data_IF_155935685133
#
_entry.id   IF_155935685133
#
_cell.length_a   1.000
_cell.length_b   1.000
_cell.length_c   1.000
_cell.angle_alpha   90.00
_cell.angle_beta   90.00
_cell.angle_gamma   90.00
#
_symmetry.space_group_name_H-M   'P 1'
#
loop_
_entity.id
_entity.type
_entity.pdbx_description
1 polymer ?
#
# COMPACT_ATOMS: atom_id res chain seq x y z
N UNK A 1 -30.39 -7.46 -5.72
CA UNK A 1 -28.82 -8.10 -5.15
C UNK A 1 -28.49 -8.17 -4.21
N UNK A 2 -27.57 -8.54 -3.46
CA UNK A 2 -26.42 -7.95 -2.34
C UNK A 2 -24.80 -8.01 -3.50
N UNK A 3 -24.36 -7.03 -3.14
CA UNK A 3 -23.08 -6.94 -4.01
C UNK A 3 -21.77 -7.61 -3.38
N UNK A 4 -22.33 -8.34 -2.31
CA UNK A 4 -21.67 -9.54 -1.22
C UNK A 4 -21.66 -11.12 -2.23
N UNK A 5 -22.79 -11.02 -2.92
CA UNK A 5 -22.80 -12.28 -3.60
C UNK A 5 -22.69 -12.37 -4.92
N UNK A 6 -21.53 -11.35 -5.37
CA UNK A 6 -21.02 -10.99 -6.69
C UNK A 6 -20.05 -12.60 -7.20
N UNK A 7 -19.91 -12.68 -7.39
CA UNK A 7 -18.29 -13.62 -8.73
C UNK A 7 -17.26 -12.57 -7.70
N UNK A 8 -16.33 -13.36 -7.29
CA UNK A 8 -14.76 -13.03 -6.61
C UNK A 8 -14.33 -12.15 -7.08
N UNK A 9 -13.87 -12.00 -8.50
CA UNK A 9 -13.42 -10.77 -9.11
C UNK A 9 -14.20 -9.68 -9.52
N UNK A 10 -15.40 -9.59 -9.74
CA UNK A 10 -16.21 -8.70 -9.40
C UNK A 10 -15.91 -7.84 -8.39
N UNK A 11 -16.11 -8.29 -7.02
CA UNK A 11 -16.24 -7.86 -5.59
C UNK A 11 -14.62 -7.29 -5.57
N UNK A 12 -13.65 -7.74 -5.88
CA UNK A 12 -12.55 -7.01 -6.16
C UNK A 12 -11.92 -5.91 -7.39
N UNK A 13 -12.94 -6.14 -8.19
CA UNK A 13 -13.09 -5.49 -9.56
C UNK A 13 -13.81 -3.97 -8.73
N UNK A 14 -15.35 -3.79 -7.80
CA UNK A 14 -15.18 -2.97 -7.27
C UNK A 14 -14.44 -2.38 -6.01
N UNK A 15 -14.03 -3.36 -5.26
CA UNK A 15 -13.00 -2.47 -4.38
C UNK A 15 -11.68 -1.97 -4.58
N UNK A 16 -11.29 -2.06 -5.72
CA UNK A 16 -9.71 -1.56 -6.53
C UNK A 16 -10.30 -0.05 -6.79
N UNK A 17 -11.66 0.20 -7.81
CA UNK A 17 -12.41 0.67 -8.31
C UNK A 17 -12.71 2.13 -7.35
N UNK A 18 -13.07 1.67 -5.99
CA UNK A 18 -13.52 2.77 -4.83
C UNK A 18 -12.03 3.15 -4.00
N UNK A 19 -11.68 2.13 -3.71
CA UNK A 19 -9.87 2.01 -2.66
C UNK A 19 -9.22 2.41 -3.30
N UNK A 20 -9.16 1.95 -4.07
CA UNK A 20 -7.39 2.12 -5.00
C UNK A 20 -7.57 1.66 -6.35
N UNK A 21 -7.87 2.48 -7.35
CA UNK A 21 -8.04 2.98 -8.51
C UNK A 21 -6.62 2.55 -9.42
N UNK A 22 -6.79 1.33 -9.69
CA UNK A 22 -5.39 1.03 -10.13
C UNK A 22 -4.65 1.85 -11.10
N UNK A 23 -5.30 2.20 -12.28
CA UNK A 23 -4.54 3.06 -13.21
C UNK A 23 -4.07 4.38 -12.73
N UNK A 24 -5.11 5.15 -12.22
CA UNK A 24 -4.54 6.43 -11.36
C UNK A 24 -3.63 6.28 -10.53
N UNK A 25 -3.13 5.31 -9.74
CA UNK A 25 -2.08 5.00 -8.86
C UNK A 25 -1.06 4.49 -9.41
N UNK A 26 -1.69 3.82 -10.51
CA UNK A 26 0.33 3.54 -11.28
C UNK A 26 0.17 4.70 -11.75
N UNK A 27 -0.19 5.60 -12.80
CA UNK A 27 0.19 6.56 -13.31
C UNK A 27 1.13 7.59 -12.27
N UNK A 28 0.35 7.87 -10.99
CA UNK A 28 1.30 8.17 -9.86
C UNK A 28 2.17 8.18 -9.22
N UNK A 29 2.29 6.82 -8.61
CA UNK A 29 3.06 6.05 -8.35
C UNK A 29 4.26 6.24 -9.36
N UNK A 30 4.20 5.77 -10.47
CA UNK A 30 5.17 5.59 -11.54
C UNK A 30 5.65 7.22 -12.18
N UNK A 31 5.21 8.29 -11.74
CA UNK A 31 5.75 9.30 -12.09
C UNK A 31 6.80 9.71 -10.75
N UNK A 32 6.31 9.41 -9.53
CA UNK A 32 6.90 9.62 -8.14
C UNK A 32 7.96 8.67 -8.19
N UNK A 33 8.11 7.50 -8.86
CA UNK A 33 9.24 6.81 -8.33
C UNK A 33 10.24 7.14 -9.62
N UNK A 34 9.72 7.36 -11.15
CA UNK A 34 11.01 7.78 -11.66
C UNK A 34 11.68 9.69 -11.13
N UNK A 35 10.39 9.90 -10.56
CA UNK A 35 11.18 11.68 -10.11
C UNK A 35 12.18 11.29 -8.53
N UNK A 36 11.59 10.79 -8.05
CA UNK A 36 12.97 9.64 -7.04
C UNK A 36 13.77 9.48 -7.51
N UNK A 37 13.98 8.22 -7.90
CA UNK A 37 14.79 8.18 -8.74
C UNK A 37 16.23 8.84 -9.52
N UNK A 38 15.09 9.64 -10.29
CA UNK A 38 16.07 10.88 -11.28
C UNK A 38 16.60 11.46 -10.21
N UNK A 39 16.24 11.92 -9.02
CA UNK A 39 16.78 13.26 -7.96
C UNK A 39 17.55 12.36 -7.48
N UNK A 40 17.74 11.12 -6.98
CA UNK A 40 18.63 10.23 -6.45
C UNK A 40 20.40 10.39 -7.12
N UNK A 41 20.04 10.50 -8.32
CA UNK A 41 20.86 10.05 -9.57
C UNK A 41 21.65 11.72 -9.37
N UNK A 42 21.03 12.55 -9.25
CA UNK A 42 21.36 13.66 -10.06
C UNK A 42 22.38 14.06 -8.11
N UNK A 43 21.70 13.78 -7.41
CA UNK A 43 22.24 13.93 -6.20
C UNK A 43 23.78 13.48 -5.58
N UNK A 44 23.73 12.26 -6.60
CA UNK A 44 24.46 11.77 -6.52
C UNK A 44 26.41 12.13 -7.66
N UNK A 45 25.71 12.90 -8.76
CA UNK A 45 26.48 13.06 -10.01
C UNK A 45 26.69 11.98 -10.88
N UNK A 46 25.55 11.40 -11.37
CA UNK A 46 25.14 10.52 -11.95
C UNK A 46 24.73 10.94 -13.02
N UNK A 47 25.00 10.85 -14.72
CA UNK A 47 24.74 11.39 -15.41
C UNK A 47 23.73 10.08 -16.58
N UNK A 48 22.77 10.74 -17.34
CA UNK A 48 22.02 9.97 -18.17
C UNK A 48 21.02 9.67 -17.19
N UNK A 49 20.19 8.59 -17.82
CA UNK A 49 18.88 7.76 -17.38
C UNK A 49 19.02 6.75 -17.34
N UNK A 50 17.97 5.96 -15.61
CA UNK A 50 18.01 4.99 -15.15
C UNK A 50 17.80 4.06 -16.48
N UNK A 51 18.26 2.79 -16.04
CA UNK A 51 17.85 1.51 -16.97
C UNK A 51 16.57 1.02 -16.86
N UNK A 52 15.55 1.17 -18.02
CA UNK A 52 14.25 0.79 -17.84
C UNK A 52 13.63 -0.43 -17.04
N UNK A 53 14.77 -1.42 -16.90
CA UNK A 53 14.88 -2.91 -16.07
C UNK A 53 14.76 -1.78 -13.90
N UNK A 54 15.46 -1.01 -14.27
CA UNK A 54 15.15 -0.48 -12.86
C UNK A 54 14.04 0.29 -12.35
N UNK A 55 14.05 0.81 -13.16
CA UNK A 55 12.42 1.82 -12.95
C UNK A 55 11.04 0.69 -13.41
N UNK A 56 11.80 -0.25 -13.69
CA UNK A 56 9.98 -1.07 -13.95
C UNK A 56 9.99 -1.72 -12.35
N UNK A 57 11.34 -2.11 -12.09
CA UNK A 57 11.37 -3.06 -10.34
C UNK A 57 11.15 -1.53 -9.40
N UNK A 58 11.29 -0.31 -9.35
CA UNK A 58 11.27 0.14 -8.32
C UNK A 58 9.76 0.86 -8.60
N UNK A 59 9.24 0.84 -9.92
CA UNK A 59 7.80 1.11 -10.26
C UNK A 59 6.73 0.47 -9.49
N UNK A 60 7.24 -1.41 -9.56
CA UNK A 60 6.46 -2.29 -9.06
C UNK A 60 6.60 -2.09 -7.54
N UNK A 61 7.82 -1.94 -7.22
CA UNK A 61 8.17 -2.18 -5.35
C UNK A 61 7.49 -1.12 -4.61
N UNK A 62 7.74 0.08 -4.97
CA UNK A 62 6.62 1.62 -4.72
C UNK A 62 4.90 0.97 -4.98
N UNK A 63 4.95 0.60 -5.98
CA UNK A 63 3.56 0.54 -6.74
C UNK A 63 2.48 -0.51 -5.87
N UNK A 64 3.33 -1.82 -4.98
CA UNK A 64 2.95 -3.03 -4.04
C UNK A 64 3.08 -2.77 -2.96
N UNK A 65 4.13 -1.64 -2.48
CA UNK A 65 3.66 -0.93 -1.23
C UNK A 65 2.77 -0.10 -0.95
N UNK A 66 2.39 0.57 -1.68
CA UNK A 66 1.81 1.58 -1.76
C UNK A 66 -0.26 0.76 -1.48
N UNK A 67 -0.16 -0.28 -2.51
CA UNK A 67 -1.00 -1.39 -2.36
C UNK A 67 -1.44 -1.90 -1.01
N UNK A 68 0.14 -2.70 0.13
CA UNK A 68 -0.29 -2.94 0.78
C UNK A 68 -0.37 -2.04 2.19
N UNK A 69 0.09 -0.44 1.50
CA UNK A 69 -0.50 0.60 3.11
C UNK A 69 -1.74 0.50 2.84
N UNK A 70 -2.52 0.69 1.95
CA UNK A 70 -4.28 0.54 1.49
C UNK A 70 -4.70 -0.17 2.34
N UNK A 71 -4.53 -1.97 2.06
CA UNK A 71 -4.57 -2.96 2.98
C UNK A 71 -4.34 -2.81 3.96
N UNK A 72 -3.70 -2.11 4.94
CA UNK A 72 -3.35 -2.18 6.32
C UNK A 72 -4.28 -0.95 6.90
N UNK A 73 -4.83 -0.06 5.81
CA UNK A 73 -5.73 1.24 6.57
C UNK A 73 -7.03 -0.01 6.87
N UNK A 74 -7.65 -0.22 5.82
CA UNK A 74 -8.74 -1.27 5.49
C UNK A 74 -8.94 -2.24 7.40
N UNK A 75 -7.70 -2.73 7.83
CA UNK A 75 -7.14 -3.01 9.22
C UNK A 75 -7.52 -1.87 10.30
N UNK A 76 -6.86 -1.40 10.18
CA UNK A 76 -6.66 0.08 11.66
C UNK A 76 -7.68 0.73 11.66
N UNK A 77 -8.33 1.51 10.07
CA UNK A 77 -9.62 1.80 10.30
C UNK A 77 -11.14 1.02 10.37
N UNK A 78 -11.32 -0.22 10.75
CA UNK A 78 -12.25 -0.97 10.57
C UNK A 78 -13.48 -0.81 11.48
N UNK A 79 -13.12 -0.16 12.82
CA UNK A 79 -14.06 0.28 13.45
C UNK A 79 -15.01 1.25 12.97
N UNK A 80 -13.91 2.46 12.59
CA UNK A 80 -14.49 3.97 12.39
C UNK A 80 -15.18 3.81 11.25
N UNK A 81 -14.83 2.88 10.32
CA UNK A 81 -15.07 2.75 8.73
C UNK A 81 -16.57 2.02 8.82
N UNK A 82 -17.13 1.22 9.85
CA UNK A 82 -18.04 0.54 10.01
C UNK A 82 -19.35 1.70 10.83
N UNK A 83 -18.65 2.12 11.65
CA UNK A 83 -19.93 3.26 12.29
C UNK A 83 -19.79 4.51 11.32
N UNK A 84 -18.93 5.21 10.65
CA UNK A 84 -19.22 6.56 9.94
C UNK A 84 -18.67 6.45 8.57
N UNK A 85 -18.85 5.04 7.96
CA UNK A 85 -18.63 5.08 6.26
C UNK A 85 -18.91 3.78 6.49
N UNK A 86 -19.96 3.43 6.55
CA UNK A 86 -20.55 2.24 6.52
C UNK A 86 -20.92 2.05 4.83
N UNK A 87 -20.87 2.90 3.79
CA UNK A 87 -21.16 2.67 2.38
C UNK A 87 -19.81 2.19 1.68
N UNK A 88 -18.31 1.88 2.35
CA UNK A 88 -17.36 1.73 1.72
C UNK A 88 -17.25 0.22 1.74
N UNK A 89 -16.80 -0.24 0.67
CA UNK A 89 -16.46 -1.82 0.52
C UNK A 89 -16.33 -2.79 1.56
N UNK A 90 -15.55 -2.77 2.34
CA UNK A 90 -15.17 -3.62 3.75
C UNK A 90 -16.71 -3.47 4.54
N UNK A 91 -17.10 -2.42 5.08
CA UNK A 91 -18.07 -2.50 5.88
C UNK A 91 -19.25 -2.77 5.22
N UNK A 92 -19.76 -2.48 3.96
CA UNK A 92 -20.85 -3.21 3.07
C UNK A 92 -20.56 -4.92 2.74
N UNK A 93 -20.21 -5.10 3.25
CA UNK A 93 -19.30 -6.79 3.10
C UNK A 93 -19.19 -7.32 1.21
N UNK A 94 -18.78 -6.15 0.80
CA UNK A 94 -18.22 -6.39 -0.19
C UNK A 94 -17.30 -7.38 -0.69
N UNK A 95 -16.00 -6.94 0.18
CA UNK A 95 -15.00 -7.50 0.18
C UNK A 95 -14.66 -7.72 2.07
N UNK A 96 -13.83 -9.19 2.27
CA UNK A 96 -14.19 -9.33 4.09
C UNK A 96 -12.51 -9.13 4.06
N UNK A 97 -12.10 -8.68 5.26
CA UNK A 97 -10.87 -8.61 5.38
C UNK A 97 -9.95 -9.64 5.55
N UNK A 98 -10.61 -10.77 5.27
CA UNK A 98 -9.38 -11.96 5.30
C UNK A 98 -8.99 -12.20 4.13
N UNK A 99 -9.94 -11.52 2.97
CA UNK A 99 -9.67 -11.86 1.29
C UNK A 99 -8.66 -10.51 1.29
N UNK A 100 -8.40 -9.89 2.17
CA UNK A 100 -7.38 -8.75 1.86
C UNK A 100 -6.22 -8.87 2.41
N UNK A 101 -6.40 -9.63 3.86
CA UNK A 101 -4.74 -10.16 4.32
C UNK A 101 -4.73 -11.16 3.21
N UNK A 102 -5.15 -12.16 2.70
CA UNK A 102 -4.52 -13.12 1.68
C UNK A 102 -4.16 -12.77 0.86
N UNK A 103 -4.71 -11.14 0.05
CA UNK A 103 -3.82 -10.57 -1.05
C UNK A 103 -2.77 -9.68 -0.67
N UNK A 104 -2.98 -9.53 0.92
CA UNK A 104 -1.33 -8.40 1.46
C UNK A 104 -0.48 -9.43 1.66
N UNK A 105 -0.58 -11.07 1.76
CA UNK A 105 0.53 -11.84 2.05
C UNK A 105 0.93 -11.89 1.27
N UNK A 106 0.38 -12.65 -0.42
CA UNK A 106 0.96 -12.81 -1.66
C UNK A 106 1.50 -11.84 -1.81
N UNK A 107 0.92 -10.53 -2.08
CA UNK A 107 2.00 -8.96 -2.67
C UNK A 107 2.99 -8.86 -2.18
N UNK A 108 3.40 -9.33 -0.52
CA UNK A 108 4.39 -9.01 0.34
C UNK A 108 5.57 -10.30 0.30
N UNK A 109 5.34 -11.35 -0.15
CA UNK A 109 5.50 -13.10 -0.66
C UNK A 109 6.70 -12.52 -2.14
N UNK A 110 5.31 -11.71 -2.94
CA UNK A 110 6.07 -12.07 -4.37
C UNK A 110 7.37 -10.23 -4.43
N UNK A 111 6.55 -9.55 -3.36
CA UNK A 111 7.76 -8.21 -3.60
C UNK A 111 9.18 -8.57 -3.13
N UNK A 112 9.03 -9.86 -1.77
CA UNK A 112 10.42 -10.02 -0.99
C UNK A 112 10.82 -10.77 -1.94
N UNK A 113 10.56 -11.47 -3.23
CA UNK A 113 10.98 -12.50 -3.75
C UNK A 113 11.99 -11.31 -5.35
N UNK A 114 10.96 -10.55 -5.26
CA UNK A 114 11.56 -9.55 -6.58
C UNK A 114 12.54 -8.81 -6.29
N UNK A 115 12.41 -8.32 -4.97
CA UNK A 115 13.86 -7.62 -4.56
C UNK A 115 15.03 -8.11 -4.45
N UNK A 116 14.61 -9.53 -3.60
CA UNK A 116 15.26 -10.38 -3.37
C UNK A 116 16.52 -11.10 -4.16
N UNK A 117 15.69 -11.17 -5.73
CA UNK A 117 16.08 -11.57 -7.15
C UNK A 117 17.25 -10.65 -7.63
N UNK A 118 16.56 -9.19 -7.71
CA UNK A 118 17.24 -8.47 -8.34
C UNK A 118 18.31 -7.02 -7.80
N UNK A 119 17.68 -6.56 -6.44
CA UNK A 119 18.41 -6.07 -5.61
C UNK A 119 18.71 -6.57 -4.35
N UNK A 120 19.00 -7.55 -3.92
CA UNK A 120 19.80 -8.38 -2.65
C UNK A 120 20.16 -7.20 -1.13
N UNK A 121 21.28 -6.14 -1.95
CA UNK A 121 21.20 -5.11 -0.99
C UNK A 121 20.29 -4.29 -0.65
N UNK A 122 19.31 -4.02 -1.59
CA UNK A 122 18.15 -3.56 -0.74
C UNK A 122 16.98 -3.90 0.06
N UNK A 123 17.27 -5.81 0.78
CA UNK A 123 16.29 -5.86 1.66
C UNK A 123 16.30 -5.33 3.18
N UNK A 124 17.17 -5.22 3.26
CA UNK A 124 17.22 -4.93 4.56
C UNK A 124 16.53 -3.32 5.22
N UNK A 125 16.90 -2.61 3.80
CA UNK A 125 16.08 -1.67 3.86
C UNK A 125 14.45 -2.10 3.67
N UNK A 126 13.58 -2.85 2.56
CA UNK A 126 12.49 -3.42 2.66
C UNK A 126 11.98 -3.36 4.29
N UNK A 127 12.94 -4.09 4.58
CA UNK A 127 12.67 -4.97 6.21
C UNK A 127 12.38 -4.01 6.96
N UNK A 128 13.22 -2.56 6.45
CA UNK A 128 13.02 -1.50 7.95
C UNK A 128 11.08 -0.54 7.56
N UNK A 129 11.54 -0.74 6.32
CA UNK A 129 10.27 -0.01 5.68
C UNK A 129 8.59 -0.97 6.45
N UNK A 130 9.05 -1.96 6.01
CA UNK A 130 7.66 -3.23 6.33
C UNK A 130 7.30 -2.46 8.11
N UNK A 131 8.65 -3.29 8.94
CA UNK A 131 8.77 -2.89 10.56
C UNK A 131 7.96 -1.54 10.52
N UNK A 132 8.53 -0.20 9.86
CA UNK A 132 7.66 0.86 10.05
C UNK A 132 6.05 0.77 10.13
N UNK A 133 6.01 0.32 8.55
CA UNK A 133 4.47 0.33 8.32
C UNK A 133 3.26 -0.66 9.56
N UNK A 134 4.36 -2.00 9.63
CA UNK A 134 3.46 -2.36 10.84
C UNK A 134 3.88 -1.66 12.31
N UNK A 135 4.44 -0.96 12.54
CA UNK A 135 4.76 0.02 13.57
C UNK A 135 3.09 0.85 13.24
N UNK A 136 2.99 1.74 12.44
CA UNK A 136 1.82 2.47 11.93
C UNK A 136 0.71 2.26 11.85
N UNK A 137 0.53 0.63 11.74
CA UNK A 137 -0.69 -0.33 11.75
C UNK A 137 -1.05 -0.11 12.93
N UNK A 138 -0.18 0.12 13.94
CA UNK A 138 -1.08 -0.40 15.24
C UNK A 138 -0.66 0.89 16.03
N UNK A 139 -0.33 2.18 15.48
CA UNK A 139 -0.59 3.39 15.64
C UNK A 139 0.90 3.74 16.91
N UNK A 140 1.70 2.83 16.58
CA UNK A 140 2.99 2.67 17.41
C UNK A 140 2.62 2.61 19.04
N UNK A 141 1.76 1.85 19.34
CA UNK A 141 1.11 1.66 20.10
C UNK A 141 0.53 2.57 21.70
N UNK A 142 0.32 3.87 20.72
CA UNK A 142 -0.01 5.23 21.17
C UNK A 142 -1.31 5.77 20.83
N UNK A 143 -2.22 4.63 20.28
CA UNK A 143 -3.49 5.13 19.23
C UNK A 143 -4.57 5.65 20.23
N UNK A 144 -4.55 5.25 21.72
CA UNK A 144 -5.16 5.50 22.79
C UNK A 144 -5.11 6.76 23.41
N UNK A 145 -3.93 7.13 23.33
CA UNK A 145 -3.56 8.55 23.70
C UNK A 145 -3.70 10.03 23.09
N UNK A 146 -3.49 9.07 21.31
CA UNK A 146 -3.52 10.13 20.21
C UNK A 146 -4.65 10.48 19.92
N UNK A 147 -6.10 9.53 20.31
CA UNK A 147 -7.25 9.96 19.90
C UNK A 147 -7.59 11.20 21.29
N UNK A 148 -7.26 11.14 21.98
CA UNK A 148 -7.66 11.92 23.17
C UNK A 148 -6.87 13.10 22.93
N UNK A 149 -6.11 13.35 21.65
CA UNK A 149 -5.48 14.73 21.56
C UNK A 149 -5.71 14.86 20.31
N UNK A 150 -6.95 15.34 19.93
CA UNK A 150 -6.89 15.47 18.53
C UNK A 150 -6.19 16.61 17.78
N UNK A 151 -5.70 17.62 18.40
CA UNK A 151 -4.41 18.78 17.56
C UNK A 151 -3.07 18.16 17.34
N UNK A 152 -2.68 16.65 18.27
CA UNK A 152 -1.83 15.55 17.83
C UNK A 152 -1.98 15.23 16.67
N UNK A 153 -3.16 14.36 16.51
CA UNK A 153 -3.75 13.26 15.37
C UNK A 153 -3.91 13.85 14.40
N UNK A 154 -4.15 15.02 13.87
CA UNK A 154 -4.46 16.15 12.62
C UNK A 154 -2.71 16.31 12.08
N UNK A 155 -2.24 16.53 12.93
CA UNK A 155 -0.57 16.85 12.18
C UNK A 155 0.52 15.59 12.14
#
# INVERSE_FOLDING_TARGET
>A
MSEANLPYLKRLWIYQKERFPLLINLIAVSTFTFSAISYSRICRGEDGFVSWQTYLIGCFATFTLFLLVRIFDEFKDKEDDAKFRSYLPVPRGVVKLKELRNIGIVIGIIQIAVIAYFQLPMLYLYVIVIAYLCLMGVEFFVGSWLKQKQILYIT
#
